data_IF_580289056234
#
_entry.id   IF_580289056234
#
_cell.length_a   1.000
_cell.length_b   1.000
_cell.length_c   1.000
_cell.angle_alpha   90.00
_cell.angle_beta   90.00
_cell.angle_gamma   90.00
#
_symmetry.space_group_name_H-M   'P 1'
#
loop_
_entity.id
_entity.type
_entity.pdbx_description
1 polymer ?
#
# COMPACT_ATOMS: atom_id res chain seq x y z
N UNK A 1 71.39 -31.45 36.48
CA UNK A 1 71.05 -32.58 35.45
C UNK A 1 70.60 -31.78 34.04
N UNK A 2 71.08 -31.73 32.76
CA UNK A 2 70.58 -31.65 31.41
C UNK A 2 69.17 -31.76 31.60
N UNK A 3 68.49 -32.65 32.10
CA UNK A 3 67.26 -33.59 32.49
C UNK A 3 66.57 -32.23 33.40
N UNK A 4 66.55 -31.86 34.28
CA UNK A 4 66.02 -30.75 34.78
C UNK A 4 65.94 -29.40 34.45
N UNK A 5 66.80 -29.15 33.45
CA UNK A 5 66.52 -27.67 32.79
C UNK A 5 65.63 -27.87 31.31
N UNK A 6 65.69 -29.22 30.70
CA UNK A 6 64.65 -29.24 29.90
C UNK A 6 63.64 -29.46 30.31
N UNK A 7 63.29 -29.88 31.61
CA UNK A 7 61.96 -30.09 32.07
C UNK A 7 61.44 -28.30 32.55
N UNK A 8 62.02 -27.52 32.78
CA UNK A 8 61.82 -26.02 33.30
C UNK A 8 61.53 -25.56 32.12
N UNK A 9 62.32 -26.13 30.94
CA UNK A 9 61.91 -25.09 29.63
C UNK A 9 60.60 -25.62 29.57
N UNK A 10 60.00 -26.87 29.07
CA UNK A 10 58.75 -27.39 28.67
C UNK A 10 57.80 -26.59 29.61
N UNK A 11 57.87 -26.54 31.03
CA UNK A 11 57.19 -26.54 31.86
C UNK A 11 56.73 -24.57 31.53
N UNK A 12 57.68 -23.71 31.37
CA UNK A 12 57.78 -22.43 31.17
C UNK A 12 56.76 -22.58 29.99
N UNK A 13 57.05 -23.19 28.76
CA UNK A 13 56.72 -23.47 27.42
C UNK A 13 55.33 -23.28 27.78
N UNK A 14 54.91 -24.11 28.74
CA UNK A 14 53.41 -25.15 28.57
C UNK A 14 52.29 -24.21 29.96
N UNK A 15 52.91 -23.45 30.31
CA UNK A 15 52.30 -21.95 31.28
C UNK A 15 52.20 -21.04 30.01
N UNK A 16 52.93 -20.75 29.46
CA UNK A 16 53.04 -19.76 28.30
C UNK A 16 52.32 -20.02 27.44
N UNK A 17 51.74 -21.03 26.78
CA UNK A 17 50.82 -21.47 25.69
C UNK A 17 49.37 -21.51 26.53
N UNK A 18 49.21 -21.86 27.46
CA UNK A 18 48.24 -22.12 28.68
C UNK A 18 47.60 -20.43 28.36
N UNK A 19 48.44 -19.68 29.28
CA UNK A 19 48.10 -18.12 29.76
C UNK A 19 47.75 -17.52 28.34
N UNK A 20 48.28 -17.53 26.96
CA UNK A 20 48.10 -17.15 25.84
C UNK A 20 46.71 -17.37 24.85
N UNK A 21 46.67 -19.06 25.32
CA UNK A 21 45.14 -19.49 25.12
C UNK A 21 43.87 -19.38 25.85
N UNK A 22 43.85 -18.79 27.15
CA UNK A 22 42.93 -18.06 27.98
C UNK A 22 42.89 -17.06 27.57
N UNK A 23 43.67 -15.96 27.66
CA UNK A 23 43.93 -14.29 26.74
C UNK A 23 42.99 -14.43 25.49
N UNK A 24 43.40 -15.73 24.34
CA UNK A 24 42.37 -15.54 23.36
C UNK A 24 41.27 -15.95 23.25
N UNK A 25 41.00 -16.79 24.76
CA UNK A 25 39.60 -17.66 24.59
C UNK A 25 38.67 -16.29 25.11
N UNK A 26 39.77 -15.56 25.94
CA UNK A 26 38.63 -14.09 26.45
C UNK A 26 38.43 -12.91 25.46
N UNK A 27 39.02 -12.83 24.67
CA UNK A 27 39.74 -11.66 23.57
C UNK A 27 38.18 -12.42 22.30
N UNK A 28 38.08 -13.38 21.81
CA UNK A 28 36.94 -14.38 21.09
C UNK A 28 35.95 -13.61 21.72
N UNK A 29 35.53 -14.78 23.25
CA UNK A 29 33.85 -14.27 23.80
C UNK A 29 33.77 -12.37 24.20
N UNK A 30 34.57 -12.00 24.63
CA UNK A 30 34.30 -10.39 24.53
C UNK A 30 33.61 -10.04 23.24
N UNK A 31 34.43 -10.58 22.36
CA UNK A 31 34.34 -9.87 20.52
C UNK A 31 32.91 -10.66 20.78
N UNK A 32 32.60 -11.97 20.86
CA UNK A 32 31.28 -12.29 20.57
C UNK A 32 29.78 -11.79 21.59
N UNK A 33 30.24 -11.47 22.38
CA UNK A 33 29.44 -10.81 22.88
C UNK A 33 29.16 -9.26 22.60
N UNK A 34 30.04 -8.60 21.80
CA UNK A 34 29.55 -7.46 21.71
C UNK A 34 29.31 -7.39 20.17
N UNK A 35 29.42 -8.29 19.44
CA UNK A 35 28.75 -8.76 18.25
C UNK A 35 27.40 -9.25 18.46
N UNK A 36 27.21 -10.05 19.61
CA UNK A 36 25.59 -10.31 19.63
C UNK A 36 24.60 -9.37 20.00
N UNK A 37 25.17 -8.00 21.32
CA UNK A 37 24.72 -6.88 21.59
C UNK A 37 24.62 -6.00 20.40
N UNK A 38 25.65 -6.06 19.30
CA UNK A 38 25.23 -5.55 18.04
C UNK A 38 24.30 -5.70 17.14
N UNK A 39 24.20 -6.94 16.69
CA UNK A 39 23.08 -7.63 16.01
C UNK A 39 21.68 -7.26 16.73
N UNK A 40 21.49 -7.45 17.93
CA UNK A 40 20.12 -7.27 19.09
C UNK A 40 19.64 -5.72 18.78
N UNK A 41 20.91 -4.52 18.97
CA UNK A 41 20.34 -3.07 18.46
C UNK A 41 19.93 -3.36 17.12
N UNK A 42 20.81 -3.66 16.13
CA UNK A 42 20.87 -3.46 14.76
C UNK A 42 18.83 -4.22 14.36
N UNK A 43 18.75 -5.37 14.64
CA UNK A 43 17.49 -5.90 14.90
C UNK A 43 16.13 -4.82 15.15
N UNK A 44 16.65 -4.41 16.73
CA UNK A 44 15.36 -3.63 16.93
C UNK A 44 15.34 -2.19 16.24
N UNK A 45 16.68 -1.74 15.91
CA UNK A 45 16.31 -0.10 15.09
C UNK A 45 15.70 -1.02 13.45
N UNK A 46 16.03 -1.93 12.95
CA UNK A 46 15.66 -2.10 11.95
C UNK A 46 14.06 -2.55 11.76
N UNK A 47 13.73 -3.29 12.68
CA UNK A 47 12.24 -4.03 13.05
C UNK A 47 11.16 -2.20 12.75
N UNK A 48 11.74 -1.04 14.29
CA UNK A 48 11.21 0.30 14.17
C UNK A 48 11.36 0.55 12.77
N UNK A 49 12.13 0.94 12.20
CA UNK A 49 12.77 1.61 10.65
C UNK A 49 11.18 0.91 9.55
N UNK A 50 11.13 -0.79 10.11
CA UNK A 50 9.76 -1.47 9.22
C UNK A 50 8.43 -1.18 9.53
N UNK A 51 8.19 -0.62 10.72
CA UNK A 51 6.39 -0.25 11.51
C UNK A 51 6.72 1.44 10.93
N UNK A 52 7.56 1.71 10.81
CA UNK A 52 7.54 3.35 10.61
C UNK A 52 7.28 3.56 8.80
N UNK A 53 7.85 2.37 8.13
CA UNK A 53 7.60 2.48 6.17
C UNK A 53 6.28 2.18 6.17
N UNK A 54 5.71 0.99 7.07
CA UNK A 54 4.35 0.19 6.96
C UNK A 54 3.78 1.75 7.28
N UNK A 55 3.94 2.82 8.06
CA UNK A 55 2.62 3.47 8.55
C UNK A 55 2.74 4.63 7.23
N UNK A 56 3.85 5.00 6.96
CA UNK A 56 3.88 6.13 5.96
C UNK A 56 3.31 5.45 4.85
N UNK A 57 3.05 4.26 4.73
CA UNK A 57 2.75 3.55 3.14
C UNK A 57 1.18 3.82 3.40
N UNK A 58 0.76 2.97 4.39
CA UNK A 58 -0.44 2.99 5.44
C UNK A 58 -1.17 4.51 4.70
N UNK A 59 -0.35 5.61 5.20
CA UNK A 59 -0.75 7.36 5.39
C UNK A 59 -1.37 7.48 3.52
N UNK A 60 -0.49 7.46 3.23
CA UNK A 60 0.28 7.69 1.16
C UNK A 60 -1.02 7.20 0.67
N UNK A 61 -1.08 5.69 1.02
CA UNK A 61 -2.28 5.01 0.18
C UNK A 61 -3.72 5.23 1.14
N UNK A 62 -3.86 5.51 1.95
CA UNK A 62 -5.09 6.56 2.39
C UNK A 62 -5.43 7.74 1.09
N UNK A 63 -4.10 8.68 1.39
CA UNK A 63 -4.58 9.62 0.32
C UNK A 63 -4.60 10.00 -0.80
N UNK A 64 -3.91 9.10 -1.46
CA UNK A 64 -4.33 8.60 -2.91
C UNK A 64 -5.58 7.95 -3.08
N UNK A 65 -6.06 7.10 -2.11
CA UNK A 65 -7.02 5.89 -2.55
C UNK A 65 -8.26 7.49 -2.25
N UNK A 66 -8.16 7.61 -1.73
CA UNK A 66 -9.28 9.53 -1.41
C UNK A 66 -9.08 10.58 -2.51
N UNK A 67 -8.19 10.60 -3.05
CA UNK A 67 -8.10 10.95 -4.62
C UNK A 67 -8.58 10.57 -5.68
N UNK A 68 -8.48 9.13 -6.00
CA UNK A 68 -8.56 8.50 -6.75
C UNK A 68 -10.18 8.51 -6.61
N UNK A 69 -11.35 8.54 -5.30
CA UNK A 69 -12.10 8.14 -4.97
C UNK A 69 -13.53 9.31 -5.50
N UNK A 70 -12.61 10.40 -5.56
CA UNK A 70 -13.03 11.71 -5.93
C UNK A 70 -12.78 12.04 -7.53
N UNK A 71 -12.19 10.74 -8.15
CA UNK A 71 -12.08 11.09 -9.45
C UNK A 71 -13.14 9.74 -10.01
N UNK A 72 -14.05 8.83 -9.40
CA UNK A 72 -14.25 8.09 -9.63
C UNK A 72 -15.55 8.11 -11.08
N UNK A 73 -15.90 9.47 -11.41
CA UNK A 73 -16.81 9.46 -12.37
C UNK A 73 -15.83 9.25 -13.84
N UNK A 74 -15.09 9.93 -13.64
CA UNK A 74 -14.02 9.33 -14.80
C UNK A 74 -14.15 8.22 -15.67
N UNK A 75 -13.88 7.33 -14.03
CA UNK A 75 -13.40 5.67 -14.37
C UNK A 75 -15.21 5.26 -14.55
N UNK A 76 -15.53 5.70 -14.33
CA UNK A 76 -17.17 5.19 -14.51
C UNK A 76 -17.76 5.74 -16.04
N UNK A 77 -17.46 6.90 -16.54
CA UNK A 77 -17.71 7.54 -17.83
C UNK A 77 -16.78 6.89 -18.74
N UNK A 78 -15.82 6.67 -18.25
CA UNK A 78 -14.15 5.62 -19.75
C UNK A 78 -15.34 3.51 -19.63
N UNK A 79 -16.56 3.02 -19.17
CA UNK A 79 -17.30 2.01 -18.68
C UNK A 79 -18.23 2.16 -20.20
N UNK A 80 -17.86 0.82 -21.29
CA UNK A 80 -18.25 1.50 -22.15
C UNK A 80 -19.45 -0.14 -22.31
N UNK A 81 -19.91 -0.56 -21.44
CA UNK A 81 -21.06 -1.63 -21.86
C UNK A 81 -22.37 -1.24 -21.99
N UNK A 82 -22.96 -2.15 -22.31
CA UNK A 82 -24.75 -1.69 -22.77
C UNK A 82 -25.02 -1.82 -21.39
N UNK A 83 -26.43 -0.05 -21.12
CA UNK A 83 -26.96 -0.63 -20.54
C UNK A 83 -28.18 -1.53 -20.55
N UNK A 84 -29.12 -1.95 -19.99
CA UNK A 84 -30.28 -2.69 -19.81
C UNK A 84 -31.01 -2.93 -18.76
N UNK A 85 -32.34 -2.36 -18.26
CA UNK A 85 -33.01 -2.09 -17.48
C UNK A 85 -33.77 -4.13 -16.56
N UNK A 86 -33.57 -4.95 -17.20
CA UNK A 86 -33.99 -6.19 -16.84
C UNK A 86 -33.13 -6.46 -15.75
N UNK A 87 -33.76 -6.65 -14.63
CA UNK A 87 -33.41 -6.81 -13.14
C UNK A 87 -31.95 -7.76 -13.34
N UNK A 88 -32.30 -8.86 -13.84
CA UNK A 88 -30.63 -9.88 -14.55
C UNK A 88 -30.15 -9.53 -15.13
N UNK A 89 -30.02 -8.82 -16.27
CA UNK A 89 -29.01 -8.30 -16.84
C UNK A 89 -28.30 -7.48 -15.82
N UNK A 90 -29.10 -5.94 -15.21
CA UNK A 90 -28.58 -5.23 -14.68
C UNK A 90 -27.77 -5.66 -13.27
N UNK A 91 -28.11 -6.79 -12.56
CA UNK A 91 -27.07 -7.22 -11.85
C UNK A 91 -25.84 -7.72 -12.47
N UNK A 92 -25.56 -7.98 -13.59
CA UNK A 92 -24.42 -8.48 -14.41
C UNK A 92 -23.36 -7.09 -14.73
N UNK A 93 -24.42 -5.78 -15.04
CA UNK A 93 -23.99 -4.81 -15.32
C UNK A 93 -23.24 -3.87 -14.28
N UNK A 94 -23.68 -4.31 -13.23
CA UNK A 94 -23.09 -3.58 -11.90
C UNK A 94 -22.16 -4.16 -11.35
N UNK A 95 -22.11 -5.68 -11.58
CA UNK A 95 -20.78 -6.69 -10.97
C UNK A 95 -19.48 -6.27 -11.94
N UNK A 96 -19.78 -5.85 -13.43
CA UNK A 96 -19.36 -5.62 -14.32
C UNK A 96 -18.51 -3.98 -13.96
N UNK A 97 -19.09 -3.36 -13.54
CA UNK A 97 -18.75 -1.67 -13.47
C UNK A 97 -18.22 -1.48 -12.18
N UNK A 98 -18.54 -2.45 -10.62
CA UNK A 98 -17.73 -2.81 -9.74
C UNK A 98 -16.34 -3.39 -9.91
N UNK A 99 -16.19 -4.45 -10.71
CA UNK A 99 -14.58 -4.93 -11.33
C UNK A 99 -13.93 -3.75 -12.03
N UNK A 100 -14.85 -3.57 -12.99
CA UNK A 100 -14.07 -1.94 -13.59
C UNK A 100 -13.41 -0.90 -12.84
N UNK A 101 -14.43 -0.33 -11.77
CA UNK A 101 -13.94 0.63 -11.05
C UNK A 101 -12.91 0.04 -9.82
N UNK A 102 -13.00 -0.95 -9.34
CA UNK A 102 -12.20 -2.07 -8.94
C UNK A 102 -10.43 -1.87 -9.34
N UNK A 103 -10.67 -2.43 -10.32
CA UNK A 103 -9.42 -3.04 -11.45
C UNK A 103 -9.19 -1.11 -11.91
N UNK A 104 -9.62 -0.53 -12.23
CA UNK A 104 -8.91 0.59 -12.56
C UNK A 104 -8.50 1.93 -11.45
N UNK A 105 -9.15 1.52 -10.06
CA UNK A 105 -8.78 2.23 -8.60
C UNK A 105 -7.14 1.54 -8.62
N UNK A 106 -7.15 -0.03 -8.80
CA UNK A 106 -6.21 -0.50 -8.26
C UNK A 106 -5.12 -0.15 -9.20
N UNK A 107 -5.42 -0.14 -10.46
CA UNK A 107 -4.15 0.57 -11.43
C UNK A 107 -3.61 1.56 -11.12
N UNK A 108 -4.33 2.58 -10.99
CA UNK A 108 -3.77 4.04 -10.64
C UNK A 108 -3.25 3.85 -8.84
N UNK A 109 -3.53 3.68 -8.24
CA UNK A 109 -2.78 3.36 -7.14
C UNK A 109 -1.10 3.15 -7.48
N UNK A 110 -1.37 1.56 -7.70
CA UNK A 110 0.03 0.48 -8.11
C UNK A 110 0.78 1.54 -9.32
N UNK A 111 0.63 2.62 -9.89
CA UNK A 111 0.70 3.10 -11.04
C UNK A 111 1.74 4.56 -10.19
N UNK A 112 0.59 5.08 -9.20
CA UNK A 112 1.45 5.99 -8.21
C UNK A 112 2.62 5.78 -7.19
N UNK A 113 2.17 4.60 -6.23
CA UNK A 113 3.03 4.60 -5.54
C UNK A 113 3.94 3.19 -5.31
N UNK A 114 4.08 2.63 -6.07
CA UNK A 114 4.48 1.54 -6.15
C UNK A 114 6.33 1.77 -6.28
N UNK A 115 6.53 2.73 -7.90
CA UNK A 115 8.09 3.42 -7.37
C UNK A 115 8.48 3.84 -6.53
N UNK A 116 8.11 4.53 -5.84
CA UNK A 116 8.09 5.60 -4.85
C UNK A 116 8.54 4.63 -3.84
N UNK A 117 7.51 3.44 -3.24
CA UNK A 117 7.59 2.23 -2.68
C UNK A 117 8.85 1.33 -2.45
N UNK A 118 9.14 1.29 -3.67
CA UNK A 118 9.86 0.17 -4.08
C UNK A 118 11.58 0.62 -4.04
N UNK A 119 11.67 1.97 -3.95
CA UNK A 119 12.67 2.89 -4.21
C UNK A 119 13.11 2.85 -2.43
N UNK A 120 11.83 2.94 -1.57
CA UNK A 120 12.40 3.14 -0.19
C UNK A 120 12.62 1.74 0.20
N UNK A 121 12.03 0.60 0.19
CA UNK A 121 12.01 -0.86 0.60
C UNK A 121 13.80 -1.41 0.00
N UNK A 122 14.07 -1.01 -0.93
CA UNK A 122 15.49 -1.22 -1.20
C UNK A 122 16.25 -1.07 -0.73
N UNK A 123 16.03 0.51 -0.40
CA UNK A 123 17.06 1.24 -0.10
C UNK A 123 17.22 1.48 1.70
N UNK A 124 16.52 0.95 2.38
CA UNK A 124 15.97 0.21 3.44
C UNK A 124 16.76 -1.30 3.90
N UNK A 125 16.70 -2.08 2.27
CA UNK A 125 16.99 -3.15 2.42
C UNK A 125 18.72 -2.73 2.10
N UNK A 126 19.14 -2.43 1.40
CA UNK A 126 20.52 -2.05 1.09
C UNK A 126 21.26 -1.75 2.56
N UNK A 127 20.62 -0.44 3.45
CA UNK A 127 21.20 0.05 4.41
C UNK A 127 21.47 -1.25 5.76
N UNK A 128 19.96 -2.26 5.80
CA UNK A 128 20.33 -3.23 6.64
C UNK A 128 21.61 -4.28 5.97
N UNK A 129 21.80 -4.50 4.66
CA UNK A 129 23.14 -5.65 5.00
C UNK A 129 23.81 -5.03 4.53
N UNK A 130 24.21 -3.51 4.58
CA UNK A 130 25.61 -3.10 4.49
C UNK A 130 25.69 -3.32 6.11
N UNK A 131 24.83 -2.45 7.29
CA UNK A 131 25.36 -2.68 8.70
C UNK A 131 25.43 -3.77 8.84
N UNK A 132 24.58 -4.85 8.49
CA UNK A 132 25.37 -6.51 8.75
C UNK A 132 26.39 -6.64 8.33
N UNK A 133 26.65 -6.54 7.68
CA UNK A 133 28.32 -6.88 6.87
C UNK A 133 29.11 -6.31 7.82
N UNK A 134 29.15 -5.00 8.44
CA UNK A 134 29.83 -4.39 8.87
C UNK A 134 30.39 -5.41 10.36
N UNK A 135 29.31 -6.11 11.33
CA UNK A 135 29.43 -6.83 12.36
C UNK A 135 30.43 -8.24 12.20
N UNK A 136 30.39 -8.17 10.63
CA UNK A 136 30.88 -9.57 10.33
C UNK A 136 32.72 -9.28 10.50
N UNK A 137 33.61 -10.93 10.57
CA UNK A 137 35.10 -10.40 10.62
C UNK A 137 35.31 -10.25 8.92
N UNK A 138 36.03 -9.28 8.72
CA UNK A 138 37.08 -8.93 7.63
C UNK A 138 36.91 -10.30 6.51
N UNK A 139 37.59 -10.94 7.13
CA UNK A 139 37.85 -12.39 5.87
C UNK A 139 36.32 -13.06 5.49
N UNK A 140 34.91 -12.93 6.42
CA UNK A 140 34.04 -13.39 5.91
C UNK A 140 33.10 -12.15 5.36
N UNK A 141 33.37 -10.94 5.02
CA UNK A 141 32.71 -10.11 4.62
C UNK A 141 32.23 -10.32 3.28
N UNK A 142 32.95 -11.10 2.50
CA UNK A 142 32.80 -11.50 0.98
C UNK A 142 31.28 -12.31 0.87
N UNK A 143 31.06 -12.72 1.95
CA UNK A 143 29.46 -13.38 1.91
C UNK A 143 28.29 -12.35 2.07
N UNK A 144 28.72 -10.94 1.36
CA UNK A 144 27.56 -9.91 0.92
C UNK A 144 26.87 -10.46 0.03
N UNK A 145 27.33 -11.52 -1.06
CA UNK A 145 26.43 -11.66 -1.80
C UNK A 145 24.98 -12.94 -1.43
N UNK A 146 25.09 -13.20 0.11
CA UNK A 146 24.63 -14.45 0.86
C UNK A 146 23.25 -13.25 1.63
N UNK A 147 23.64 -12.31 1.97
CA UNK A 147 23.09 -10.70 2.71
C UNK A 147 22.52 -9.94 1.62
N UNK A 148 22.84 -10.30 0.16
CA UNK A 148 22.22 -8.89 -0.91
C UNK A 148 20.87 -9.20 -0.34
N UNK A 149 19.67 -8.05 -0.44
CA UNK A 149 18.55 -8.00 -0.86
C UNK A 149 18.16 -8.69 -1.75
N UNK A 150 16.72 -9.18 -1.56
CA UNK A 150 15.54 -10.17 -2.86
C UNK A 150 16.21 -9.80 -4.10
N UNK A 151 16.48 -10.30 -4.67
CA UNK A 151 16.58 -10.18 -6.45
C UNK A 151 15.43 -10.08 -7.44
N UNK A 152 14.20 -10.08 -6.59
CA UNK A 152 12.89 -9.70 -7.13
C UNK A 152 12.67 -8.41 -6.54
N UNK A 153 12.28 -7.69 -7.65
CA UNK A 153 11.79 -5.81 -7.29
C UNK A 153 10.26 -6.17 -6.36
N UNK A 154 10.44 -5.01 -5.32
CA UNK A 154 9.29 -5.15 -4.44
C UNK A 154 8.06 -4.69 -5.14
N UNK A 155 7.14 -5.55 -5.31
CA UNK A 155 5.66 -5.66 -5.50
C UNK A 155 4.51 -5.26 -4.64
N UNK A 156 3.70 -4.26 -4.37
CA UNK A 156 2.32 -4.22 -3.82
C UNK A 156 0.85 -4.73 -4.74
N UNK A 157 0.32 -5.63 -3.90
CA UNK A 157 -0.57 -5.89 -4.36
C UNK A 157 -2.31 -4.79 -3.59
N UNK A 158 -2.43 -4.66 -4.15
CA UNK A 158 -4.11 -4.06 -3.35
C UNK A 158 -5.31 -5.09 -3.79
N UNK A 159 -5.47 -4.98 -2.36
CA UNK A 159 -7.17 -5.38 -2.39
C UNK A 159 -8.24 -4.69 -2.12
N UNK A 160 -8.67 -3.56 -3.16
CA UNK A 160 -9.94 -3.44 -3.01
C UNK A 160 -11.22 -4.18 -3.04
N UNK A 161 -12.42 -3.69 -2.26
CA UNK A 161 -13.08 -4.08 -2.87
C UNK A 161 -14.48 -3.10 -3.15
N UNK A 162 -15.06 -2.89 -4.06
CA UNK A 162 -16.25 -1.70 -4.39
C UNK A 162 -17.26 -2.14 -3.70
N UNK A 163 -17.76 -3.44 -3.53
CA UNK A 163 -18.82 -3.68 -2.88
C UNK A 163 -19.13 -3.20 -1.51
N UNK A 164 -17.95 -3.10 -0.65
CA UNK A 164 -17.66 -2.63 0.42
C UNK A 164 -17.55 -0.89 0.28
N UNK A 165 -16.86 -0.50 -0.52
CA UNK A 165 -16.63 1.11 -0.64
C UNK A 165 -18.25 1.52 -1.19
N UNK A 166 -18.83 0.83 -1.96
CA UNK A 166 -20.36 1.15 -2.39
C UNK A 166 -21.69 1.06 -1.34
N UNK A 167 -21.45 0.37 -0.66
CA UNK A 167 -22.43 -0.58 0.58
C UNK A 167 -23.55 0.56 0.88
N UNK A 168 -22.96 1.95 1.00
CA UNK A 168 -24.38 3.12 1.64
C UNK A 168 -25.04 3.60 0.29
N UNK A 169 -24.64 3.67 -0.77
CA UNK A 169 -24.75 4.04 -2.30
C UNK A 169 -26.35 3.25 -2.18
N UNK A 170 -26.93 4.33 -2.66
CA UNK A 170 -27.93 3.78 -3.32
C UNK A 170 -28.17 4.18 -4.69
N UNK A 171 -28.52 3.63 -6.09
CA UNK A 171 -28.64 3.98 -7.34
C UNK A 171 -29.88 4.53 -7.44
N UNK A 172 -30.55 5.81 -7.83
CA UNK A 172 -32.19 5.99 -8.42
C UNK A 172 -31.45 5.81 -10.07
N UNK A 173 -31.93 4.52 -9.96
CA UNK A 173 -32.21 4.17 -11.93
C UNK A 173 -33.38 5.06 -11.99
N UNK A 174 -34.33 5.22 -11.34
CA UNK A 174 -35.59 5.88 -11.93
C UNK A 174 -35.31 7.35 -12.33
N UNK A 175 -35.36 7.12 -13.79
CA UNK A 175 -35.35 8.93 -14.52
C UNK A 175 -36.66 9.12 -14.64
N UNK A 176 -37.10 9.95 -13.38
CA UNK A 176 -37.77 10.96 -13.68
C UNK A 176 -37.62 11.92 -14.85
N UNK A 177 -37.98 11.35 -15.69
CA UNK A 177 -38.22 12.85 -17.20
C UNK A 177 -39.37 13.76 -16.01
N UNK A 178 -38.72 15.51 -15.87
CA UNK A 178 -39.34 16.19 -15.08
C UNK A 178 -40.57 16.31 -16.48
N UNK A 179 -41.71 15.74 -16.44
CA UNK A 179 -42.28 15.89 -17.61
C UNK A 179 -42.85 17.87 -18.26
N UNK A 180 -41.70 17.90 -18.48
CA UNK A 180 -41.29 19.96 -19.05
C UNK A 180 -41.94 20.35 -20.05
N UNK A 181 -42.78 18.95 -21.15
CA UNK A 181 -43.26 19.47 -22.23
C UNK A 181 -44.37 19.29 -21.92
N UNK A 182 -44.75 18.31 -21.42
CA UNK A 182 -46.51 18.14 -21.58
C UNK A 182 -46.92 19.43 -20.30
N UNK A 183 -46.13 19.83 -19.22
CA UNK A 183 -46.56 20.70 -18.06
C UNK A 183 -46.74 22.00 -19.43
N UNK A 184 -45.68 22.29 -20.19
CA UNK A 184 -46.06 23.48 -21.18
C UNK A 184 -46.96 23.75 -21.63
N UNK A 185 -47.58 22.09 -22.58
CA UNK A 185 -48.61 21.83 -23.34
C UNK A 185 -49.99 22.24 -22.52
N UNK A 186 -50.27 22.04 -21.21
CA UNK A 186 -51.44 22.36 -20.00
C UNK A 186 -51.43 23.64 -20.21
N UNK A 187 -49.93 24.48 -19.96
CA UNK A 187 -49.81 25.67 -19.32
C UNK A 187 -50.77 26.60 -20.94
N UNK A 188 -50.12 26.28 -22.36
CA UNK A 188 -50.68 26.85 -23.30
C UNK A 188 -52.36 26.45 -23.76
N UNK A 189 -52.62 25.63 -23.25
CA UNK A 189 -53.81 24.92 -23.88
C UNK A 189 -55.18 25.03 -22.67
N UNK A 190 -54.50 25.78 -21.97
CA UNK A 190 -55.24 26.13 -20.35
C UNK A 190 -55.51 27.69 -20.86
N UNK A 191 -55.09 28.12 -21.84
CA UNK A 191 -55.14 29.83 -21.28
C UNK A 191 -56.32 30.45 -22.44
N UNK A 192 -56.73 29.47 -23.49
CA UNK A 192 -57.63 30.05 -24.76
C UNK A 192 -59.34 29.82 -24.39
N UNK A 193 -59.34 29.26 -23.18
CA UNK A 193 -61.00 29.03 -22.39
C UNK A 193 -61.37 30.34 -21.51
N UNK A 194 -60.78 31.06 -21.30
CA UNK A 194 -61.11 32.42 -20.47
C UNK A 194 -61.41 33.58 -20.79
N UNK A 195 -60.96 34.01 -22.51
CA UNK A 195 -61.24 35.14 -22.75
C UNK A 195 -62.61 35.14 -23.66
N UNK A 196 -63.76 34.59 -23.40
CA UNK A 196 -64.86 34.48 -24.22
C UNK A 196 -66.11 34.41 -23.15
N UNK A 197 -66.25 35.58 -22.09
CA UNK A 197 -67.47 34.93 -20.98
C UNK A 197 -67.62 36.42 -20.31
N UNK A 198 -66.81 37.78 -20.63
CA UNK A 198 -66.78 38.97 -20.78
C UNK A 198 -67.15 39.97 -21.12
N UNK A 199 -67.81 40.09 -22.49
CA UNK A 199 -68.14 40.60 -23.61
C UNK A 199 -69.62 40.91 -24.21
N UNK A 200 -70.65 41.02 -23.53
CA UNK A 200 -72.01 40.45 -23.94
C UNK A 200 -72.98 40.83 -22.95
N UNK A 201 -73.20 42.40 -22.49
CA UNK A 201 -74.19 43.37 -21.83
C UNK A 201 -75.06 43.34 -23.02
N UNK A 202 -76.48 43.53 -23.10
CA UNK A 202 -77.76 43.67 -23.90
C UNK A 202 -78.46 43.96 -22.95
N UNK A 203 -78.97 45.30 -22.18
CA UNK A 203 -80.16 45.84 -22.06
C UNK A 203 -81.30 45.44 -21.21
N UNK A 204 -81.65 45.50 -20.04
CA UNK A 204 -82.56 46.08 -19.20
C UNK A 204 -83.91 46.11 -19.72
N UNK A 205 -85.22 46.05 -18.98
CA UNK A 205 -86.17 46.89 -18.78
C UNK A 205 -86.12 47.99 -17.39
#
# INVERSE_FOLDING_TARGET
>A
SEITTTLDLIQERAQHNRSTRLVNKRELSDKLDFTNKQLHILTAEMKDKICHLVEDVERKVSIALNEEIRKLSDLVDEFSAPFHPEPIVLNVYKRELHVHVESGLGSNLKSRLSSALAVNVESAQREMAERMSQLLPTDKREIKSVLAPRREPFEMFYRLNCDNLCADFKEDISFRFSFGFTSLIQRFLGKERSKKLTMFGFSEP
#
